data_IF_805991312782
#
_entry.id   IF_805991312782
#
_cell.length_a   1.000
_cell.length_b   1.000
_cell.length_c   1.000
_cell.angle_alpha   90.00
_cell.angle_beta   90.00
_cell.angle_gamma   90.00
#
_symmetry.space_group_name_H-M   'P 1'
#
loop_
_entity.id
_entity.type
_entity.pdbx_description
1 polymer ?
#
# COMPACT_ATOMS: atom_id res chain seq x y z
N UNK A 1 -14.98 -7.61 5.53
CA UNK A 1 -14.99 -7.68 4.13
C UNK A 1 -13.51 -8.44 3.18
N UNK A 2 -13.67 -9.38 2.90
CA UNK A 2 -12.74 -9.60 1.82
C UNK A 2 -12.75 -8.28 1.09
N UNK A 3 -11.48 -8.03 0.59
CA UNK A 3 -10.98 -7.49 -0.63
C UNK A 3 -11.85 -7.78 -1.81
N UNK A 4 -13.09 -6.84 -2.58
CA UNK A 4 -14.20 -7.53 -3.26
C UNK A 4 -13.51 -7.90 -4.14
N UNK A 5 -12.96 -9.53 -4.47
CA UNK A 5 -12.94 -9.78 -6.24
C UNK A 5 -12.80 -8.87 -6.60
N UNK A 6 -12.09 -8.15 -7.69
CA UNK A 6 -11.73 -7.62 -8.45
C UNK A 6 -11.43 -5.86 -8.45
N UNK A 7 -11.38 -5.74 -6.77
CA UNK A 7 -11.18 -4.58 -6.37
C UNK A 7 -9.41 -4.41 -6.28
N UNK A 8 -9.26 -3.08 -7.22
CA UNK A 8 -7.95 -2.61 -7.02
C UNK A 8 -7.32 -1.59 -5.80
N UNK A 9 -6.36 -2.15 -5.54
CA UNK A 9 -5.28 -1.78 -3.95
C UNK A 9 -4.18 -1.53 -4.60
N UNK A 10 -3.80 0.26 -4.15
CA UNK A 10 -2.48 0.64 -4.22
C UNK A 10 -2.14 0.29 -3.17
N UNK A 11 -0.62 -0.26 -3.02
CA UNK A 11 0.33 -0.51 -2.22
C UNK A 11 1.96 0.63 -2.52
N UNK A 12 2.16 1.33 -1.47
CA UNK A 12 3.26 1.97 -1.34
C UNK A 12 4.42 1.25 -0.80
N UNK A 13 5.31 0.61 -1.33
CA UNK A 13 6.69 0.22 -0.64
C UNK A 13 6.45 -1.30 -1.14
N UNK A 14 5.58 -1.39 -2.22
CA UNK A 14 5.36 -2.49 -2.58
C UNK A 14 6.23 -3.81 -2.73
N UNK A 15 7.15 -3.40 -3.21
CA UNK A 15 8.38 -4.47 -3.51
C UNK A 15 9.44 -4.49 -2.36
N UNK A 16 8.87 -3.92 -1.74
CA UNK A 16 10.02 -4.19 -0.09
C UNK A 16 9.34 -5.67 0.45
N UNK A 17 10.01 -5.92 1.48
CA UNK A 17 9.83 -7.31 1.97
C UNK A 17 8.33 -8.11 2.38
N UNK A 18 7.60 -6.91 3.25
CA UNK A 18 6.57 -6.43 3.59
C UNK A 18 5.51 -6.32 2.45
N UNK A 19 5.86 -5.48 1.66
CA UNK A 19 4.50 -5.06 0.72
C UNK A 19 5.02 -6.43 -0.59
N UNK A 20 5.73 -7.08 -0.82
CA UNK A 20 5.50 -7.94 -1.83
C UNK A 20 5.10 -9.24 -1.66
N UNK A 21 4.90 -9.74 -0.27
CA UNK A 21 4.37 -10.46 0.16
C UNK A 21 2.56 -10.48 0.92
N UNK A 22 2.14 -9.29 1.18
CA UNK A 22 0.85 -8.44 0.64
C UNK A 22 0.50 -8.42 -0.43
N UNK A 23 1.08 -8.08 -1.32
CA UNK A 23 0.87 -8.12 -2.78
C UNK A 23 0.31 -9.67 -3.42
N UNK A 24 1.18 -10.72 -3.29
CA UNK A 24 0.96 -12.09 -3.31
C UNK A 24 -0.46 -11.89 -2.50
N UNK A 25 -0.64 -12.05 -1.50
CA UNK A 25 -1.95 -11.82 -0.85
C UNK A 25 -3.29 -11.28 -1.30
N UNK A 26 -3.31 -10.54 -1.79
CA UNK A 26 -4.02 -9.47 -2.53
C UNK A 26 -4.33 -10.18 -3.95
N UNK A 27 -2.98 -10.41 -4.83
CA UNK A 27 -3.32 -10.96 -6.18
C UNK A 27 -4.38 -12.48 -5.40
N UNK A 28 -3.93 -13.53 -4.27
CA UNK A 28 -4.45 -14.60 -4.02
C UNK A 28 -5.73 -14.41 -4.29
N UNK A 29 -5.90 -13.44 -3.25
CA UNK A 29 -7.53 -13.03 -3.24
C UNK A 29 -8.23 -12.51 -4.46
N UNK A 30 -8.07 -12.25 -5.56
CA UNK A 30 -8.71 -11.78 -6.77
C UNK A 30 -8.40 -10.19 -6.83
N UNK A 31 -7.56 -9.63 -6.06
CA UNK A 31 -7.51 -8.30 -6.41
C UNK A 31 -6.54 -7.45 -7.47
N UNK A 32 -6.75 -6.78 -8.40
CA UNK A 32 -5.61 -5.72 -8.88
C UNK A 32 -4.79 -5.22 -8.21
N UNK A 33 -3.53 -5.60 -8.08
CA UNK A 33 -2.88 -4.50 -7.34
C UNK A 33 -1.83 -3.78 -8.06
N UNK A 34 -1.70 -2.24 -7.91
CA UNK A 34 -0.76 -1.18 -8.33
C UNK A 34 0.30 -0.79 -7.49
N UNK A 35 1.22 -1.33 -7.71
CA UNK A 35 2.61 -0.89 -6.77
C UNK A 35 3.04 0.05 -7.13
N UNK A 36 3.70 0.97 -6.29
CA UNK A 36 4.76 2.40 -6.10
C UNK A 36 5.51 2.24 -5.24
N UNK A 37 7.09 2.16 -5.59
CA UNK A 37 7.76 2.15 -5.20
C UNK A 37 9.17 2.41 -5.64
N UNK A 38 9.86 3.39 -5.06
CA UNK A 38 11.30 4.22 -5.78
C UNK A 38 12.39 3.20 -5.34
N UNK A 39 12.76 1.43 -5.56
CA UNK A 39 13.48 0.86 -5.27
C UNK A 39 14.91 1.06 -4.63
N UNK A 40 14.74 1.93 -3.72
CA UNK A 40 15.53 2.86 -3.09
C UNK A 40 16.27 1.96 -1.90
N UNK A 41 15.28 0.88 -1.29
CA UNK A 41 15.64 -0.25 -0.49
C UNK A 41 15.25 -1.70 -0.76
N UNK A 42 14.82 -2.20 -2.28
CA UNK A 42 14.14 -2.84 -2.63
C UNK A 42 14.76 -2.99 -3.98
N UNK A 43 13.68 -4.27 -4.60
CA UNK A 43 14.05 -4.98 -6.01
C UNK A 43 13.26 -4.98 -6.74
N UNK A 44 12.86 -4.70 -8.02
CA UNK A 44 11.72 -5.52 -8.83
C UNK A 44 11.58 -6.56 -9.15
N UNK A 45 12.79 -7.70 -8.66
CA UNK A 45 12.89 -8.75 -8.50
C UNK A 45 11.63 -9.55 -7.86
N UNK A 46 11.31 -8.87 -7.04
CA UNK A 46 10.83 -9.02 -5.76
C UNK A 46 8.89 -9.12 -6.41
N UNK A 47 8.55 -8.53 -7.04
CA UNK A 47 7.49 -8.57 -7.89
C UNK A 47 7.64 -8.98 -9.38
N UNK A 48 8.55 -9.41 -9.67
CA UNK A 48 8.78 -10.95 -10.45
C UNK A 48 8.38 -12.22 -9.97
N UNK A 49 9.01 -12.36 -8.69
CA UNK A 49 8.76 -13.89 -8.09
C UNK A 49 7.85 -13.68 -8.09
N UNK A 50 6.96 -12.63 -7.45
CA UNK A 50 5.42 -12.86 -6.65
C UNK A 50 4.34 -12.84 -8.17
N UNK A 51 4.71 -12.22 -9.42
CA UNK A 51 3.79 -12.84 -10.87
C UNK A 51 4.09 -14.42 -10.76
N UNK A 52 5.72 -14.73 -10.98
CA UNK A 52 6.20 -16.16 -10.88
C UNK A 52 5.25 -17.21 -9.82
N UNK A 53 5.07 -16.74 -8.85
CA UNK A 53 4.14 -17.54 -7.86
C UNK A 53 2.41 -17.82 -7.93
N UNK A 54 1.89 -16.49 -8.73
CA UNK A 54 0.51 -16.72 -9.50
C UNK A 54 0.60 -16.56 -10.56
N UNK A 55 1.22 -17.34 -10.99
CA UNK A 55 1.32 -16.99 -12.97
C UNK A 55 -0.52 -16.40 -13.82
N UNK A 56 -1.35 -17.30 -13.07
CA UNK A 56 -2.75 -16.85 -13.75
C UNK A 56 -3.06 -15.65 -13.27
N UNK A 57 -2.75 -15.05 -12.68
CA UNK A 57 -2.93 -13.06 -11.72
C UNK A 57 -2.10 -12.33 -12.08
N UNK A 58 -1.05 -12.52 -12.60
CA UNK A 58 0.04 -11.95 -12.75
C UNK A 58 0.30 -10.32 -13.74
N UNK A 59 -1.01 -10.30 -14.58
CA UNK A 59 -1.49 -9.40 -15.31
C UNK A 59 -2.21 -8.47 -14.62
N UNK A 60 -2.45 -9.28 -12.88
CA UNK A 60 -3.33 -8.21 -12.41
C UNK A 60 -2.31 -7.46 -11.69
N UNK A 61 -0.96 -7.43 -11.44
CA UNK A 61 -0.07 -6.35 -11.10
C UNK A 61 0.54 -5.60 -12.06
N UNK A 62 0.54 -4.03 -11.56
CA UNK A 62 1.13 -3.36 -12.50
C UNK A 62 2.28 -2.21 -11.12
N UNK A 63 3.18 -2.12 -11.85
CA UNK A 63 4.27 -1.16 -10.83
C UNK A 63 4.70 -0.19 -11.56
N UNK A 64 4.84 1.39 -10.88
CA UNK A 64 4.77 2.45 -11.04
C UNK A 64 6.43 2.55 -10.00
N UNK A 65 7.42 2.61 -11.07
CA UNK A 65 8.82 3.26 -10.30
C UNK A 65 8.75 4.54 -10.13
N UNK A 66 8.26 5.30 -9.15
CA UNK A 66 8.02 6.56 -8.25
C UNK A 66 8.35 6.61 -6.57
N UNK A 67 8.84 7.62 -6.73
CA UNK A 67 9.14 8.12 -5.16
C UNK A 67 7.68 9.03 -4.32
N UNK A 68 7.56 8.63 -3.32
CA UNK A 68 6.20 9.24 -2.59
C UNK A 68 5.92 10.25 -2.62
N UNK A 69 7.61 11.19 -2.38
CA UNK A 69 7.46 12.81 -2.60
C UNK A 69 7.12 13.02 -3.99
N UNK A 70 6.74 12.13 -4.84
CA UNK A 70 7.13 12.79 -6.25
C UNK A 70 5.45 13.13 -6.60
N UNK A 71 4.24 14.18 -6.32
CA UNK A 71 3.04 14.29 -6.82
C UNK A 71 2.87 13.93 -8.36
N UNK A 72 3.57 14.14 -9.24
CA UNK A 72 2.65 14.24 -10.51
C UNK A 72 2.83 12.09 -11.15
N UNK A 73 4.02 11.83 -10.34
CA UNK A 73 4.32 10.68 -10.20
C UNK A 73 3.37 9.74 -9.29
N UNK A 74 3.22 9.83 -8.64
CA UNK A 74 1.63 9.37 -7.66
C UNK A 74 0.38 9.74 -8.77
N UNK A 75 0.16 11.01 -8.78
CA UNK A 75 -1.03 11.01 -9.50
C UNK A 75 -1.31 10.30 -10.98
N UNK A 76 -0.25 9.84 -11.63
CA UNK A 76 -0.34 9.42 -12.96
C UNK A 76 -0.98 7.99 -12.59
N UNK A 77 -0.01 7.35 -11.13
CA UNK A 77 -0.42 5.67 -10.74
C UNK A 77 -1.78 5.51 -10.17
N UNK A 78 -2.34 7.10 -9.35
CA UNK A 78 -4.02 7.07 -9.29
C UNK A 78 -4.65 6.69 -9.85
N UNK A 79 -4.18 8.10 -11.76
CA UNK A 79 -4.85 7.89 -12.97
C UNK A 79 -4.98 6.75 -13.58
N UNK A 80 -4.05 6.28 -13.48
CA UNK A 80 -3.89 5.20 -14.67
C UNK A 80 -5.17 4.12 -14.10
N UNK A 81 -5.58 3.36 -13.09
CA UNK A 81 -6.69 2.61 -12.42
C UNK A 81 -7.47 3.36 -11.71
N UNK A 82 -9.07 3.20 -11.90
CA UNK A 82 -9.76 3.49 -10.61
C UNK A 82 -9.12 2.68 -9.27
N UNK A 83 -8.37 2.94 -8.36
CA UNK A 83 -8.21 2.34 -7.14
C UNK A 83 -9.63 2.20 -6.37
N UNK A 84 -9.45 1.46 -5.05
CA UNK A 84 -10.20 1.12 -4.43
C UNK A 84 -10.02 1.35 -2.88
N UNK A 85 -8.65 1.03 -2.67
CA UNK A 85 -7.87 0.87 -1.48
C UNK A 85 -6.29 1.22 -1.68
N UNK A 86 -5.49 2.16 -0.52
CA UNK A 86 -4.76 2.09 -0.37
C UNK A 86 -3.64 1.36 0.98
N UNK A 87 -2.82 0.86 0.61
CA UNK A 87 -1.93 0.41 2.07
C UNK A 87 -0.62 0.74 1.59
N UNK A 88 -0.35 1.86 2.47
CA UNK A 88 1.19 2.74 2.63
C UNK A 88 2.15 1.85 3.24
N UNK A 89 3.23 0.89 2.92
CA UNK A 89 4.36 0.89 3.48
C UNK A 89 5.59 1.29 3.38
N UNK A 90 5.43 2.58 1.82
CA UNK A 90 7.14 3.36 1.97
C UNK A 90 7.18 3.89 2.93
N UNK A 91 8.14 3.38 3.88
CA UNK A 91 8.44 4.47 4.73
C UNK A 91 10.00 3.75 5.18
N UNK A 92 11.15 4.75 5.20
CA UNK A 92 12.67 4.71 6.08
C UNK A 92 12.50 4.19 6.80
N UNK A 93 13.23 2.92 7.76
CA UNK A 93 12.84 2.09 8.76
C UNK A 93 14.55 1.95 9.46
N UNK A 94 15.34 2.52 8.93
CA UNK A 94 17.01 2.11 9.46
C UNK A 94 17.16 2.95 10.62
N UNK A 95 17.05 2.60 12.03
CA UNK A 95 17.60 3.02 13.08
C UNK A 95 18.51 3.89 13.25
N UNK A 96 19.90 3.01 12.89
CA UNK A 96 21.16 3.85 12.85
C UNK A 96 20.54 5.15 12.27
N UNK A 97 20.34 4.71 10.88
CA UNK A 97 20.48 5.78 9.33
C UNK A 97 19.35 7.16 10.28
N UNK A 98 18.56 6.60 11.32
CA UNK A 98 17.19 7.39 11.29
C UNK A 98 18.07 8.74 12.59
N UNK A 99 19.36 8.39 13.43
CA UNK A 99 19.78 9.36 14.27
C UNK A 99 20.64 10.03 13.67
N UNK A 100 21.25 9.67 12.38
CA UNK A 100 22.53 10.05 11.62
C UNK A 100 21.70 11.15 10.80
N UNK A 101 20.51 11.26 10.47
CA UNK A 101 19.87 11.95 9.00
C UNK A 101 18.42 12.08 9.34
N UNK A 102 18.04 12.94 10.60
CA UNK A 102 16.63 12.74 10.59
C UNK A 102 15.58 13.66 9.57
N UNK A 103 16.37 14.12 8.85
CA UNK A 103 15.21 15.04 8.10
C UNK A 103 14.81 14.76 6.70
N UNK A 104 16.07 13.70 7.10
CA UNK A 104 15.92 12.15 5.37
C UNK A 104 14.27 11.71 6.12
N UNK A 105 14.31 10.92 7.07
CA UNK A 105 13.29 10.44 8.37
C UNK A 105 11.80 11.31 7.83
N UNK A 106 12.32 12.31 8.52
CA UNK A 106 11.01 13.64 8.24
C UNK A 106 10.66 13.56 7.04
N UNK A 107 11.54 13.77 5.89
CA UNK A 107 10.98 14.07 4.48
C UNK A 107 9.97 13.40 4.37
N UNK A 108 10.53 11.75 4.29
CA UNK A 108 10.35 10.45 3.40
C UNK A 108 8.97 10.18 3.97
N UNK A 109 8.79 10.10 5.60
CA UNK A 109 7.97 9.39 6.16
C UNK A 109 6.79 10.23 6.62
N UNK A 110 7.18 11.67 6.90
CA UNK A 110 5.83 12.17 7.37
C UNK A 110 5.84 13.48 5.44
N UNK A 111 6.53 14.16 4.97
CA UNK A 111 6.16 14.75 4.21
C UNK A 111 5.16 13.48 2.94
N UNK A 112 6.26 12.51 2.78
CA UNK A 112 5.84 11.59 1.77
C UNK A 112 4.40 11.20 2.20
N UNK A 113 4.48 10.92 3.23
CA UNK A 113 2.54 10.49 3.67
C UNK A 113 1.66 11.76 3.64
N UNK A 114 2.10 12.92 3.87
CA UNK A 114 1.09 13.95 3.08
C UNK A 114 0.96 14.24 1.83
N UNK A 115 1.65 13.85 1.20
CA UNK A 115 2.20 13.83 -0.77
C UNK A 115 0.88 12.91 -1.06
N UNK A 116 1.37 11.81 -0.33
CA UNK A 116 -0.07 10.71 -0.79
C UNK A 116 -1.23 10.34 0.01
N UNK A 117 -1.69 11.56 0.74
CA UNK A 117 -2.87 12.08 1.18
C UNK A 117 -3.55 12.95 0.33
N UNK A 118 -2.66 13.91 0.13
CA UNK A 118 -3.01 15.05 -0.95
C UNK A 118 -3.79 14.63 -2.29
N UNK A 119 -2.97 13.89 -2.78
CA UNK A 119 -2.74 12.84 -3.79
C UNK A 119 -4.19 12.57 -4.36
N UNK A 120 -4.36 11.32 -3.13
CA UNK A 120 -5.88 10.62 -2.75
C UNK A 120 -6.64 11.41 -2.40
N UNK A 121 -6.45 13.01 -1.69
CA UNK A 121 -8.14 13.48 -2.02
C UNK A 121 -8.32 14.25 -3.36
N UNK A 122 -7.19 14.52 -3.97
CA UNK A 122 -7.40 15.22 -5.75
C UNK A 122 -8.08 13.72 -6.14
N UNK A 123 -8.41 12.67 -6.01
CA UNK A 123 -8.84 11.60 -6.89
C UNK A 123 -10.07 11.05 -5.96
N UNK A 124 -10.19 12.00 -4.97
CA UNK A 124 -12.03 11.45 -4.34
C UNK A 124 -12.04 10.87 -3.58
N UNK A 125 -10.54 10.30 -2.87
CA UNK A 125 -10.61 9.51 -1.76
C UNK A 125 -9.91 10.26 -0.23
N UNK A 126 -11.18 10.60 0.64
CA UNK A 126 -10.98 11.62 1.85
C UNK A 126 -11.15 10.29 2.93
N UNK A 127 -9.84 10.29 3.23
CA UNK A 127 -9.92 9.59 4.64
C UNK A 127 -10.44 9.98 5.79
N UNK A 128 -11.77 9.07 5.84
CA UNK A 128 -12.51 9.27 7.06
C UNK A 128 -11.79 9.39 8.59
N UNK A 129 -12.03 9.76 9.62
CA UNK A 129 -10.93 9.81 11.18
C UNK A 129 -11.14 7.90 11.32
N UNK A 130 -12.36 7.31 10.74
CA UNK A 130 -12.59 6.24 11.26
C UNK A 130 -11.92 4.67 10.07
N UNK A 131 -11.12 5.31 9.04
CA UNK A 131 -10.26 4.24 8.02
C UNK A 131 -8.79 4.49 7.74
N UNK A 132 -8.15 5.40 9.04
CA UNK A 132 -7.25 5.69 9.20
C UNK A 132 -6.52 4.77 10.37
N UNK A 133 -6.05 3.19 9.81
CA UNK A 133 -5.93 1.93 10.61
C UNK A 133 -4.12 1.89 10.32
N UNK A 134 -3.77 2.48 11.73
CA UNK A 134 -2.19 2.11 11.79
C UNK A 134 -2.14 0.96 12.26
N UNK A 135 -1.59 0.31 11.66
CA UNK A 135 -0.84 -1.10 12.11
C UNK A 135 0.48 -1.37 12.64
N UNK A 136 0.30 -1.20 13.90
CA UNK A 136 1.42 -1.07 15.01
C UNK A 136 2.20 0.40 15.05
N UNK A 137 2.41 0.42 16.26
CA UNK A 137 2.57 1.57 16.80
C UNK A 137 4.56 1.94 16.67
N UNK A 138 5.21 0.95 15.24
CA UNK A 138 6.58 0.96 15.34
C UNK A 138 6.91 1.00 13.77
N UNK A 139 5.92 0.33 12.91
CA UNK A 139 5.86 0.26 11.62
C UNK A 139 4.57 0.99 11.19
N UNK A 140 4.67 2.25 9.96
CA UNK A 140 4.07 2.86 9.62
C UNK A 140 3.38 2.31 8.31
N UNK A 141 2.41 1.22 8.96
CA UNK A 141 1.25 0.93 7.90
C UNK A 141 -0.13 1.56 7.81
N UNK A 142 -0.32 1.94 7.21
CA UNK A 142 -1.61 2.84 7.12
C UNK A 142 -2.24 2.27 5.64
N UNK A 143 -3.79 2.50 6.21
CA UNK A 143 -4.77 1.19 5.28
C UNK A 143 -5.72 2.33 5.24
N UNK A 144 -5.79 2.78 3.78
CA UNK A 144 -7.00 3.57 3.66
C UNK A 144 -7.87 3.04 2.29
N UNK A 145 -9.31 3.19 2.87
CA UNK A 145 -10.17 2.53 1.94
C UNK A 145 -11.26 3.49 1.55
N UNK A 146 -11.25 3.36 0.43
CA UNK A 146 -12.92 4.14 -0.15
C UNK A 146 -14.23 4.35 0.48
N UNK A 147 -14.80 4.91 0.72
CA UNK A 147 -15.94 5.20 2.27
C UNK A 147 -17.03 4.53 1.06
N UNK A 148 -16.94 5.01 0.01
CA UNK A 148 -18.41 4.43 -1.02
C UNK A 148 -18.41 2.85 -1.60
N UNK A 149 -17.87 1.96 -1.23
CA UNK A 149 -17.42 0.63 -1.61
C UNK A 149 -17.37 -0.26 -0.25
N UNK A 150 -16.95 -0.05 0.77
CA UNK A 150 -16.94 -0.70 2.16
C UNK A 150 -17.74 -0.17 3.26
N UNK A 151 -19.17 -0.75 3.29
CA UNK A 151 -20.13 -0.41 4.42
C UNK A 151 -19.18 -0.49 5.69
N UNK A 152 -19.73 0.12 6.88
CA UNK A 152 -18.87 0.50 7.74
C UNK A 152 -18.76 -0.61 8.70
N UNK A 153 -19.26 -1.61 8.80
CA UNK A 153 -19.57 -3.17 9.21
C UNK A 153 -18.96 -3.93 8.36
N UNK A 154 -17.96 -4.05 8.30
CA UNK A 154 -16.59 -5.30 7.86
C UNK A 154 -16.77 -6.30 9.12
N UNK A 155 -16.89 -7.42 9.07
CA UNK A 155 -17.16 -8.40 9.86
C UNK A 155 -16.07 -9.15 10.22
N UNK A 156 -15.90 -9.60 11.63
CA UNK A 156 -14.57 -10.34 12.06
C UNK A 156 -14.73 -11.21 11.21
N UNK A 157 -13.16 -11.62 10.42
CA UNK A 157 -13.07 -12.63 9.40
C UNK A 157 -12.88 -12.28 7.91
N UNK A 158 -12.55 -10.79 7.46
CA UNK A 158 -11.72 -9.95 6.67
C UNK A 158 -10.48 -10.38 6.34
N UNK A 159 -10.54 -11.38 5.18
CA UNK A 159 -8.69 -11.88 5.10
C UNK A 159 -7.63 -10.31 5.29
N UNK A 160 -8.23 -9.10 5.01
CA UNK A 160 -7.12 -7.75 5.14
C UNK A 160 -6.66 -8.49 6.72
N UNK A 161 -7.45 -8.45 7.58
CA UNK A 161 -7.44 -8.68 9.10
C UNK A 161 -6.55 -9.52 9.89
N UNK A 162 -6.75 -10.88 8.58
CA UNK A 162 -5.68 -12.35 8.83
C UNK A 162 -4.32 -11.60 8.44
N UNK A 163 -4.46 -10.89 7.50
CA UNK A 163 -2.83 -10.84 6.95
C UNK A 163 -2.32 -9.37 7.88
N UNK A 164 -2.92 -8.82 8.74
CA UNK A 164 -2.32 -7.66 9.48
C UNK A 164 -2.54 -8.24 11.31
N UNK A 165 -3.28 -9.09 11.39
CA UNK A 165 -3.72 -10.20 12.69
C UNK A 165 -3.53 -11.70 12.76
N UNK A 166 -2.15 -11.59 12.49
CA UNK A 166 -2.75 -13.47 12.10
C UNK A 166 -2.20 -14.54 13.94
N UNK A 167 -2.61 -13.18 14.55
CA UNK A 167 -2.67 -14.29 16.11
C UNK A 167 -4.12 -13.67 17.14
N UNK A 168 -5.11 -13.78 16.29
CA UNK A 168 -6.26 -13.76 17.29
C UNK A 168 -7.44 -14.68 16.57
N UNK A 169 -6.91 -16.54 16.80
CA UNK A 169 -8.02 -16.87 17.08
C UNK A 169 -8.24 -17.11 18.41
#
# INVERSE_FOLDING_TARGET
MAPVEGSTVLVTGGAGYIGSHTCLQLLAAGCKVVVVDNLDNSSEESLRRVKELIPDKADNLSFHDCDILDREGLDKAFAAQKVDAVIHFAGLKAVGESVAQPMKYYSNNIVGTVVLIEVMEKHGYVPSPGTLRSVTGWLQCLIFSCPRRFPSDCPRGCPLTRVLHPSRE
#
